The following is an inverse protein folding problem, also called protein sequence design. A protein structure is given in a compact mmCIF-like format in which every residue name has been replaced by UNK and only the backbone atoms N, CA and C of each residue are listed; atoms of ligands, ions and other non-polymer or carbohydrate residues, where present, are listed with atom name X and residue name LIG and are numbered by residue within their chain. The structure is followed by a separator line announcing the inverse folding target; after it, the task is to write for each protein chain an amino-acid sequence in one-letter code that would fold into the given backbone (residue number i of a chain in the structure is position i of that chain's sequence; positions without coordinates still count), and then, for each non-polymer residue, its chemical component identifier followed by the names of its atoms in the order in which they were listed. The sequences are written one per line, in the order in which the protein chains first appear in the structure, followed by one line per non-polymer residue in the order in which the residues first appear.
data_IF_695431412578
#
_entry.id   IF_695431412578
#
_cell.length_a   1.000
_cell.length_b   1.000
_cell.length_c   1.000
_cell.angle_alpha   90.00
_cell.angle_beta   90.00
_cell.angle_gamma   90.00
#
_symmetry.space_group_name_H-M   'P 1'
#
loop_
_entity.id
_entity.type
_entity.pdbx_description
1 polymer ?
#
# COMPACT_ATOMS: atom_id res chain seq x y z
N UNK A 1 6.48 -11.95 -11.48
CA UNK A 1 5.74 -10.91 -11.51
C UNK A 1 5.98 -10.33 -10.34
N UNK A 2 6.71 -9.07 -10.59
CA UNK A 2 7.03 -8.14 -9.41
C UNK A 2 5.81 -7.11 -9.12
N UNK A 3 4.82 -7.59 -8.02
CA UNK A 3 4.09 -6.39 -7.70
C UNK A 3 4.33 -5.38 -7.22
N UNK A 4 4.95 -4.37 -7.83
CA UNK A 4 5.32 -3.07 -7.26
C UNK A 4 3.77 -2.45 -6.69
N UNK A 5 3.88 -2.90 -5.00
CA UNK A 5 2.24 -2.12 -4.78
C UNK A 5 2.14 -0.90 -3.92
N UNK A 6 3.51 -0.99 -3.33
CA UNK A 6 3.55 0.72 -3.40
C UNK A 6 5.48 1.47 -3.67
N UNK A 7 5.26 2.27 -3.95
CA UNK A 7 6.35 3.41 -4.70
C UNK A 7 7.01 4.15 -3.34
N UNK A 8 6.01 4.61 -2.46
CA UNK A 8 6.84 5.68 -1.54
C UNK A 8 5.61 5.64 -0.34
N UNK A 9 6.30 5.63 1.02
CA UNK A 9 5.57 5.97 2.05
C UNK A 9 6.16 6.74 3.20
N UNK A 10 5.44 7.64 3.51
CA UNK A 10 6.55 8.50 4.76
C UNK A 10 5.08 8.91 5.37
N UNK A 11 5.58 9.14 6.99
CA UNK A 11 4.84 9.77 7.73
C UNK A 11 5.35 11.11 8.06
N UNK A 12 4.18 11.55 8.34
CA UNK A 12 4.11 12.94 7.98
C UNK A 12 3.88 13.36 9.69
N UNK A 13 4.28 14.20 10.62
CA UNK A 13 5.03 15.25 11.61
C UNK A 13 3.50 15.01 12.40
N UNK A 14 1.92 15.31 11.60
CA UNK A 14 0.87 15.16 11.65
C UNK A 14 0.58 13.85 12.23
N UNK A 15 1.13 13.22 12.24
CA UNK A 15 0.83 11.61 12.73
C UNK A 15 0.11 10.59 11.75
N UNK A 16 -0.54 11.21 10.34
CA UNK A 16 -0.71 10.61 9.63
C UNK A 16 0.15 9.99 8.29
N UNK A 17 0.16 8.94 7.42
CA UNK A 17 1.29 8.43 6.33
C UNK A 17 0.68 8.97 5.09
N UNK A 18 1.50 9.50 4.66
CA UNK A 18 1.70 9.91 3.30
C UNK A 18 1.91 8.32 2.49
N UNK A 19 0.54 8.09 1.42
CA UNK A 19 1.50 6.46 0.37
C UNK A 19 1.21 6.83 -0.78
N UNK A 20 2.05 6.50 -1.16
CA UNK A 20 2.03 6.46 -2.86
C UNK A 20 2.22 4.79 -3.41
N UNK A 21 1.26 4.60 -4.19
CA UNK A 21 1.17 3.00 -4.81
C UNK A 21 2.25 2.69 -5.99
N UNK A 22 2.11 3.81 -6.77
CA UNK A 22 3.19 4.01 -8.07
C UNK A 22 3.71 5.74 -8.70
N UNK A 23 4.90 5.92 -8.72
CA UNK A 23 5.21 7.02 -9.29
C UNK A 23 4.81 8.30 -10.07
N UNK A 24 3.52 7.96 -10.77
CA UNK A 24 2.58 8.56 -11.34
C UNK A 24 1.20 8.53 -10.69
N UNK A 25 0.97 8.01 -9.33
CA UNK A 25 -0.65 8.18 -8.81
C UNK A 25 -0.54 8.94 -7.71
N UNK A 26 -1.72 9.68 -7.23
CA UNK A 26 -1.62 10.89 -6.56
C UNK A 26 -0.94 10.02 -5.42
N UNK A 27 -0.79 10.93 -3.92
CA UNK A 27 -0.51 10.44 -3.11
C UNK A 27 -1.75 9.84 -2.00
N UNK A 28 -1.87 9.47 -1.83
CA UNK A 28 -2.84 8.88 -0.62
C UNK A 28 -3.01 9.59 0.91
N UNK A 29 -3.90 10.15 1.44
CA UNK A 29 -3.34 10.28 3.03
C UNK A 29 -3.83 9.05 4.06
N UNK A 30 -3.25 8.70 4.96
CA UNK A 30 -4.19 7.26 5.84
C UNK A 30 -3.89 7.65 7.08
N UNK A 31 -5.16 7.62 7.85
CA UNK A 31 -5.28 8.32 9.19
C UNK A 31 -4.92 7.18 10.70
N UNK A 32 -3.37 7.36 10.42
CA UNK A 32 -2.91 6.78 11.58
C UNK A 32 -2.69 5.27 11.27
N UNK A 33 -2.15 4.65 12.26
CA UNK A 33 -1.44 3.07 12.38
C UNK A 33 -2.82 2.20 11.60
N UNK A 34 -3.92 2.09 11.76
CA UNK A 34 -4.78 1.21 11.62
C UNK A 34 -4.54 0.77 9.96
N UNK A 35 -5.20 2.39 9.42
CA UNK A 35 -5.45 2.39 8.26
C UNK A 35 -3.60 2.09 6.97
N UNK A 36 -2.41 2.02 7.61
CA UNK A 36 -1.38 1.65 7.18
C UNK A 36 -1.78 -0.21 7.62
N UNK A 37 -2.37 -1.08 8.37
CA UNK A 37 -1.93 -2.09 8.44
C UNK A 37 -3.59 -2.88 7.46
N UNK A 38 -4.60 -2.02 7.55
CA UNK A 38 -5.64 -2.36 6.58
C UNK A 38 -4.56 -2.32 5.02
N UNK A 39 -3.69 -1.28 4.51
CA UNK A 39 -3.13 -1.17 3.75
C UNK A 39 -2.58 -2.30 3.02
N UNK A 40 -1.58 -2.93 4.80
CA UNK A 40 -0.74 -3.91 4.16
C UNK A 40 -1.08 -5.30 3.92
N UNK A 41 -2.84 -5.28 4.87
CA UNK A 41 -3.43 -6.79 4.13
C UNK A 41 -3.92 -6.39 2.95
N UNK A 42 -4.17 -5.58 2.82
CA UNK A 42 -5.14 -5.45 0.82
C UNK A 42 -3.81 -6.25 -0.12
N UNK A 43 -2.56 -5.24 0.55
CA UNK A 43 -1.40 -5.82 -0.53
C UNK A 43 -0.99 -7.18 -0.09
N UNK A 44 -0.98 -7.52 0.32
CA UNK A 44 -0.83 -9.25 0.69
C UNK A 44 -1.72 -9.88 0.34
N UNK A 45 -3.26 -9.58 0.59
CA UNK A 45 -4.10 -10.45 -0.16
C UNK A 45 -4.12 -10.39 -1.71
N UNK A 46 -3.86 -9.58 -2.28
CA UNK A 46 -3.53 -8.90 -3.68
C UNK A 46 -2.63 -9.97 -3.97
N UNK A 47 -1.42 -10.21 -3.25
CA UNK A 47 -0.29 -10.83 -3.82
C UNK A 47 -0.31 -12.08 -3.47
N UNK A 48 -1.48 -12.76 -2.86
CA UNK A 48 -2.20 -13.95 -2.29
C UNK A 48 -2.71 -14.50 -3.40
N UNK A 49 -3.73 -13.90 -4.17
CA UNK A 49 -4.86 -14.40 -5.30
C UNK A 49 -4.16 -14.25 -6.64
N UNK A 50 -3.20 -12.77 -6.54
CA UNK A 50 -2.72 -12.96 -8.00
C UNK A 50 -1.59 -14.45 -8.34
N UNK A 51 -0.95 -14.70 -7.58
CA UNK A 51 -0.51 -16.44 -7.35
C UNK A 51 -1.01 -17.22 -7.61
N UNK A 52 -2.13 -17.29 -6.79
CA UNK A 52 -2.99 -18.05 -6.86
C UNK A 52 -3.58 -18.62 -8.46
N UNK A 53 -3.84 -17.57 -9.18
CA UNK A 53 -4.55 -17.17 -10.95
C UNK A 53 -3.22 -17.80 -11.43
N UNK A 54 -1.61 -17.92 -11.22
CA UNK A 54 -1.15 -18.42 -12.29
C UNK A 54 -0.50 -19.63 -12.16
N UNK A 55 -1.59 -20.11 -11.70
CA UNK A 55 -1.25 -21.82 -11.40
C UNK A 55 -2.09 -22.56 -11.90
#
# INVERSE_FOLDING_TARGET
MRHQLLHATVLAPSGHWLVQHRAESPVQLLDGPRAMVDLAADIQHRIRTTRNRTR
#
